data_IF_159562474495
#
_entry.id   IF_159562474495
#
_cell.length_a   1.000
_cell.length_b   1.000
_cell.length_c   1.000
_cell.angle_alpha   90.00
_cell.angle_beta   90.00
_cell.angle_gamma   90.00
#
_symmetry.space_group_name_H-M   'P 1'
#
loop_
_entity.id
_entity.type
_entity.pdbx_description
1 polymer ?
#
# COMPACT_ATOMS: atom_id res chain seq x y z
N UNK A 1 -49.63 -49.37 -26.29
CA UNK A 1 -48.71 -49.64 -25.62
C UNK A 1 -47.57 -49.15 -25.13
N UNK A 2 -47.58 -48.82 -24.03
CA UNK A 2 -46.32 -47.81 -23.44
C UNK A 2 -45.81 -46.94 -23.68
N UNK A 3 -45.74 -45.90 -22.77
CA UNK A 3 -44.98 -44.50 -22.46
C UNK A 3 -43.95 -45.05 -22.26
N UNK A 4 -42.84 -44.10 -22.53
CA UNK A 4 -41.91 -43.12 -21.56
C UNK A 4 -40.92 -42.49 -22.35
N UNK A 5 -40.40 -41.59 -22.86
CA UNK A 5 -40.30 -39.94 -22.08
C UNK A 5 -38.64 -39.90 -22.40
N UNK A 6 -38.45 -38.83 -23.14
CA UNK A 6 -37.31 -37.88 -22.32
C UNK A 6 -37.36 -36.24 -22.34
N UNK A 7 -37.82 -35.52 -21.55
CA UNK A 7 -38.27 -34.32 -21.58
C UNK A 7 -36.49 -33.50 -21.86
N UNK A 8 -36.31 -32.02 -22.47
CA UNK A 8 -37.24 -31.02 -22.21
C UNK A 8 -35.63 -30.18 -23.23
N UNK A 9 -36.09 -29.03 -23.65
CA UNK A 9 -36.65 -27.38 -23.74
C UNK A 9 -36.03 -26.63 -25.04
N UNK A 10 -37.13 -26.30 -25.38
CA UNK A 10 -37.42 -25.49 -26.23
C UNK A 10 -37.98 -23.90 -26.35
N UNK A 11 -37.32 -22.95 -27.77
CA UNK A 11 -38.02 -21.98 -27.57
C UNK A 11 -36.73 -20.71 -27.47
N UNK A 12 -36.10 -20.22 -28.04
CA UNK A 12 -36.59 -19.83 -29.54
C UNK A 12 -36.93 -18.26 -30.12
N UNK A 13 -36.60 -17.15 -30.55
CA UNK A 13 -37.13 -16.01 -30.98
C UNK A 13 -36.38 -15.15 -30.79
N UNK A 14 -35.90 -14.15 -31.10
CA UNK A 14 -35.48 -13.07 -32.30
C UNK A 14 -36.32 -11.54 -31.99
N UNK A 15 -35.33 -10.61 -32.32
CA UNK A 15 -35.64 -9.52 -33.01
C UNK A 15 -35.04 -8.59 -33.14
N UNK A 16 -34.47 -8.12 -34.09
CA UNK A 16 -33.88 -6.15 -33.84
C UNK A 16 -34.84 -5.01 -33.94
N UNK A 17 -34.62 -4.54 -32.66
CA UNK A 17 -34.84 -2.91 -33.05
C UNK A 17 -33.98 -1.76 -33.24
N UNK A 18 -33.69 -1.06 -34.28
CA UNK A 18 -32.99 0.26 -33.89
C UNK A 18 -34.16 1.07 -33.43
N UNK A 19 -33.59 1.71 -31.99
CA UNK A 19 -34.22 3.28 -31.94
C UNK A 19 -33.79 3.88 -30.23
N UNK A 20 -33.45 5.20 -30.90
CA UNK A 20 -33.17 5.88 -29.60
C UNK A 20 -32.03 6.28 -28.92
N UNK A 21 -31.59 7.22 -29.14
CA UNK A 21 -30.80 8.86 -28.46
C UNK A 21 -31.47 8.95 -27.35
N UNK A 22 -31.17 8.07 -26.12
CA UNK A 22 -31.66 8.25 -25.12
C UNK A 22 -30.90 9.41 -24.44
N UNK A 23 -31.48 10.60 -24.86
CA UNK A 23 -31.44 11.78 -23.26
C UNK A 23 -32.15 11.24 -22.53
N UNK A 24 -32.06 10.42 -21.59
CA UNK A 24 -32.23 9.54 -20.52
C UNK A 24 -31.90 10.01 -19.23
N UNK A 25 -32.37 11.44 -18.64
CA UNK A 25 -32.09 11.51 -17.28
C UNK A 25 -30.46 11.52 -16.68
N UNK A 26 -30.09 12.60 -17.04
CA UNK A 26 -28.60 13.03 -16.93
C UNK A 26 -28.49 12.89 -14.92
N UNK A 27 -29.85 12.80 -14.17
CA UNK A 27 -29.68 12.65 -12.61
C UNK A 27 -29.74 10.94 -12.15
N UNK A 28 -30.23 10.37 -13.34
CA UNK A 28 -30.29 8.82 -12.69
C UNK A 28 -28.96 8.32 -12.36
N UNK A 29 -27.82 8.59 -12.59
CA UNK A 29 -26.24 8.01 -12.29
C UNK A 29 -25.60 8.89 -11.68
N UNK A 30 -25.56 10.00 -11.74
CA UNK A 30 -25.39 10.71 -10.13
C UNK A 30 -26.04 10.42 -8.92
N UNK A 31 -27.43 10.17 -8.93
CA UNK A 31 -28.12 9.23 -8.19
C UNK A 31 -27.68 8.04 -7.11
N UNK A 32 -27.22 7.42 -8.51
CA UNK A 32 -26.45 5.86 -8.02
C UNK A 32 -25.12 5.87 -7.50
N UNK A 33 -24.24 7.16 -8.00
CA UNK A 33 -22.95 7.27 -7.29
C UNK A 33 -23.01 8.14 -5.81
N UNK A 34 -24.01 9.07 -5.58
CA UNK A 34 -24.60 9.24 -4.01
C UNK A 34 -25.03 8.28 -3.47
N UNK A 35 -25.76 6.69 -3.72
CA UNK A 35 -26.19 5.77 -3.00
C UNK A 35 -24.82 4.87 -2.41
N UNK A 36 -23.95 4.84 -4.08
CA UNK A 36 -22.64 4.21 -3.78
C UNK A 36 -21.78 4.71 -2.56
N UNK A 37 -21.68 5.91 -2.47
CA UNK A 37 -21.11 6.84 -1.42
C UNK A 37 -21.96 7.02 0.17
N UNK A 38 -23.02 7.08 -0.11
CA UNK A 38 -23.09 6.51 1.34
C UNK A 38 -23.31 5.13 2.29
N UNK A 39 -23.95 4.51 0.87
CA UNK A 39 -23.48 2.64 1.08
C UNK A 39 -22.10 2.29 1.73
N UNK A 40 -20.70 3.42 1.75
CA UNK A 40 -19.85 3.34 2.34
C UNK A 40 -19.80 2.94 3.92
N UNK A 41 -20.47 3.49 4.24
CA UNK A 41 -20.81 3.89 6.19
C UNK A 41 -19.55 4.13 6.82
N UNK A 42 -19.66 3.45 7.86
CA UNK A 42 -17.98 3.69 8.90
C UNK A 42 -17.07 3.30 8.13
N UNK A 43 -15.90 3.69 7.97
CA UNK A 43 -14.83 3.58 6.79
C UNK A 43 -14.00 2.66 8.39
N UNK A 44 -12.93 1.53 7.78
CA UNK A 44 -12.41 0.53 8.04
C UNK A 44 -11.49 0.05 6.80
N UNK A 45 -10.65 -0.97 7.48
CA UNK A 45 -9.47 -1.48 6.50
C UNK A 45 -10.18 -2.48 5.89
N UNK A 46 -11.76 -2.75 5.71
CA UNK A 46 -12.43 -3.76 4.75
C UNK A 46 -12.98 -3.11 3.99
N UNK A 47 -13.30 -1.40 3.88
CA UNK A 47 -13.98 -0.43 3.17
C UNK A 47 -13.22 -0.72 2.06
N UNK A 48 -12.29 -0.87 1.21
CA UNK A 48 -11.40 -0.89 -0.08
C UNK A 48 -12.10 -0.71 -1.23
N UNK A 49 -12.89 -1.93 -1.00
CA UNK A 49 -13.74 -2.27 -2.45
C UNK A 49 -15.16 -1.24 -2.55
N UNK A 50 -15.69 -1.07 -1.37
CA UNK A 50 -16.98 0.02 -1.41
C UNK A 50 -16.49 1.64 -1.95
N UNK A 51 -14.89 2.05 -1.55
CA UNK A 51 -14.68 3.05 -1.65
C UNK A 51 -14.62 3.02 -3.23
N UNK A 52 -13.46 1.89 -3.85
CA UNK A 52 -13.19 1.77 -4.80
C UNK A 52 -14.29 1.44 -6.10
N UNK A 53 -15.61 0.89 -5.86
CA UNK A 53 -16.64 1.23 -6.51
C UNK A 53 -17.32 2.31 -6.64
N UNK A 54 -17.39 3.01 -5.19
CA UNK A 54 -17.88 3.94 -5.86
C UNK A 54 -17.10 5.42 -6.72
N UNK A 55 -15.74 5.45 -6.19
CA UNK A 55 -14.95 5.78 -7.54
C UNK A 55 -14.67 5.88 -9.01
N UNK A 56 -14.68 4.63 -8.78
CA UNK A 56 -14.90 3.79 -10.37
C UNK A 56 -16.54 4.58 -11.02
N UNK A 57 -17.69 4.06 -10.30
CA UNK A 57 -18.74 4.78 -10.59
C UNK A 57 -18.93 6.48 -10.65
N UNK A 58 -18.20 7.19 -9.84
CA UNK A 58 -17.90 8.30 -10.10
C UNK A 58 -17.07 8.71 -11.52
N UNK A 59 -15.75 8.34 -12.01
CA UNK A 59 -15.14 8.44 -12.57
C UNK A 59 -15.49 8.43 -13.99
N UNK A 60 -16.23 7.43 -14.22
CA UNK A 60 -17.63 6.84 -15.19
C UNK A 60 -18.29 8.11 -16.00
N UNK A 61 -19.01 9.00 -14.82
CA UNK A 61 -20.09 9.79 -15.02
C UNK A 61 -19.25 10.92 -15.94
N UNK A 62 -20.18 11.51 -16.82
CA UNK A 62 -19.63 12.84 -17.91
C UNK A 62 -19.54 13.90 -16.99
N UNK A 63 -19.10 14.98 -17.34
CA UNK A 63 -18.87 15.74 -16.65
C UNK A 63 -20.09 16.84 -16.05
N UNK A 64 -21.36 16.67 -16.78
CA UNK A 64 -22.57 17.39 -16.30
C UNK A 64 -23.07 16.38 -15.54
N UNK A 65 -22.73 15.08 -15.15
CA UNK A 65 -23.13 14.23 -14.03
C UNK A 65 -22.52 14.33 -12.87
N UNK A 66 -21.07 14.40 -12.94
CA UNK A 66 -20.69 14.90 -11.91
C UNK A 66 -20.78 16.40 -11.13
N UNK A 67 -21.46 16.87 -11.61
CA UNK A 67 -21.97 18.31 -11.04
C UNK A 67 -23.27 18.03 -10.07
N UNK A 68 -23.99 16.64 -10.74
CA UNK A 68 -24.91 16.71 -10.01
C UNK A 68 -25.05 15.43 -9.22
N UNK A 69 -23.27 15.09 -8.90
CA UNK A 69 -23.33 13.96 -7.62
C UNK A 69 -23.38 15.17 -6.25
N UNK A 70 -23.96 14.89 -5.10
CA UNK A 70 -23.89 15.76 -4.12
C UNK A 70 -23.11 15.08 -2.98
N UNK A 71 -22.77 13.67 -2.87
CA UNK A 71 -21.93 13.06 -2.03
C UNK A 71 -20.72 12.78 -2.04
N UNK A 72 -19.62 13.84 -3.12
CA UNK A 72 -18.22 13.48 -4.16
C UNK A 72 -17.41 13.92 -2.36
N UNK A 73 -17.73 15.02 -1.63
CA UNK A 73 -17.10 15.09 -0.14
C UNK A 73 -16.89 14.43 0.46
N UNK A 74 -17.80 13.35 0.54
CA UNK A 74 -17.93 12.05 1.96
C UNK A 74 -17.05 11.28 1.13
N UNK A 75 -17.05 10.88 -0.53
CA UNK A 75 -16.21 9.99 -1.45
C UNK A 75 -14.92 9.93 -0.81
N UNK A 76 -14.26 11.64 -0.99
CA UNK A 76 -12.98 12.22 -0.71
C UNK A 76 -12.80 11.97 1.06
N UNK A 77 -13.55 12.39 1.60
CA UNK A 77 -13.11 12.23 3.02
C UNK A 77 -13.21 10.35 3.34
N UNK A 78 -14.02 9.53 2.80
CA UNK A 78 -13.75 8.25 3.28
C UNK A 78 -12.29 7.48 2.55
N UNK A 79 -11.88 7.93 1.14
CA UNK A 79 -10.24 7.64 1.00
C UNK A 79 -10.02 7.92 1.68
N UNK A 80 -10.09 9.45 2.76
CA UNK A 80 -8.60 9.87 3.83
C UNK A 80 -8.65 9.07 5.06
N UNK A 81 -9.86 8.75 5.29
CA UNK A 81 -10.14 7.94 6.50
C UNK A 81 -9.70 6.41 6.42
N UNK A 82 -9.30 5.93 5.33
CA UNK A 82 -9.54 4.88 5.22
C UNK A 82 -7.61 4.43 4.79
N UNK A 83 -7.49 5.47 4.59
CA UNK A 83 -5.76 5.97 4.58
C UNK A 83 -5.48 6.12 5.97
N UNK A 84 -5.74 6.53 6.80
CA UNK A 84 -5.40 6.80 8.46
C UNK A 84 -5.91 5.13 9.30
N UNK A 85 -6.97 4.47 8.51
CA UNK A 85 -7.09 3.29 8.84
C UNK A 85 -6.16 2.36 8.93
N UNK A 86 -5.74 1.61 7.86
CA UNK A 86 -4.43 1.39 7.23
C UNK A 86 -3.37 1.82 7.78
N UNK A 87 -2.55 3.02 8.08
CA UNK A 87 -1.91 3.53 9.03
C UNK A 87 -1.86 2.96 10.70
N UNK A 88 -3.62 3.56 11.15
CA UNK A 88 -3.26 2.60 12.58
C UNK A 88 -3.00 1.23 12.44
N UNK A 89 -3.42 0.15 11.23
CA UNK A 89 -3.38 -0.98 11.98
C UNK A 89 -2.04 -1.70 11.18
N UNK A 90 -1.02 -0.71 10.17
CA UNK A 90 0.40 -1.11 10.26
C UNK A 90 1.21 -0.57 11.49
N UNK A 91 0.92 0.01 12.08
CA UNK A 91 1.02 0.54 13.74
C UNK A 91 1.10 -0.64 14.67
N UNK A 92 -0.17 -1.48 14.53
CA UNK A 92 -0.80 -2.25 15.34
C UNK A 92 -0.69 -4.05 15.24
N UNK A 93 0.07 -4.10 14.04
CA UNK A 93 0.48 -5.40 13.17
C UNK A 93 1.22 -6.28 13.91
N UNK A 94 0.80 -7.27 14.37
CA UNK A 94 1.96 -8.34 14.99
C UNK A 94 3.09 -8.53 14.65
N UNK A 95 3.39 -8.95 13.28
CA UNK A 95 4.67 -9.09 12.53
C UNK A 95 5.39 -7.63 12.88
N UNK A 96 5.04 -6.83 12.13
CA UNK A 96 6.14 -5.40 12.27
C UNK A 96 6.11 -5.63 13.46
N UNK A 97 5.29 -5.13 14.78
CA UNK A 97 5.57 -5.29 16.75
C UNK A 97 7.00 -6.25 16.50
N UNK A 98 6.64 -7.71 16.13
CA UNK A 98 7.48 -8.82 16.54
C UNK A 98 8.80 -8.52 15.85
N UNK A 99 9.03 -7.72 14.34
CA UNK A 99 10.41 -7.16 13.63
C UNK A 99 10.80 -6.13 14.49
N UNK A 100 10.13 -5.83 14.57
CA UNK A 100 10.68 -4.45 15.12
C UNK A 100 11.37 -4.24 16.55
N UNK A 101 10.93 -5.16 17.74
CA UNK A 101 11.42 -6.05 18.82
C UNK A 101 12.82 -6.96 18.73
N UNK A 102 12.37 -7.83 17.62
CA UNK A 102 13.33 -8.52 17.72
C UNK A 102 14.33 -7.66 16.87
N UNK A 103 14.90 -6.74 15.86
CA UNK A 103 15.65 -6.03 15.72
C UNK A 103 16.22 -5.15 16.78
N UNK A 104 15.60 -4.18 17.32
CA UNK A 104 16.10 -3.43 18.35
C UNK A 104 16.85 -4.42 19.62
N UNK A 105 16.36 -5.61 20.00
CA UNK A 105 16.61 -6.67 20.73
C UNK A 105 18.97 -7.06 20.33
N UNK A 106 18.33 -7.22 18.87
CA UNK A 106 19.89 -8.33 18.27
C UNK A 106 20.44 -6.33 17.47
N UNK A 107 20.32 -5.65 17.14
CA UNK A 107 21.33 -5.15 16.76
C UNK A 107 21.08 -3.59 17.48
N UNK A 108 21.13 -3.66 18.97
CA UNK A 108 21.07 -2.87 20.30
C UNK A 108 22.18 -1.96 19.61
N UNK A 109 23.48 -2.07 19.66
CA UNK A 109 24.70 -1.60 19.43
C UNK A 109 24.42 -0.43 17.95
N UNK A 110 23.95 -0.94 17.26
CA UNK A 110 23.46 0.00 15.88
C UNK A 110 22.30 1.30 16.08
N UNK A 111 21.76 1.31 17.45
CA UNK A 111 20.85 2.60 17.98
C UNK A 111 19.52 2.57 17.15
N UNK A 112 19.03 1.04 16.39
CA UNK A 112 18.07 0.97 15.46
C UNK A 112 16.70 1.82 15.94
N UNK A 113 16.25 2.15 15.15
CA UNK A 113 14.54 3.70 15.01
C UNK A 113 13.90 3.19 13.84
N UNK A 114 12.48 3.10 14.31
CA UNK A 114 11.46 3.03 13.40
C UNK A 114 11.00 3.58 13.51
N UNK A 115 10.57 4.78 12.42
CA UNK A 115 9.31 5.77 12.73
C UNK A 115 8.31 5.95 11.35
N UNK A 116 7.23 5.98 11.41
CA UNK A 116 6.11 5.84 10.73
C UNK A 116 5.93 7.47 9.70
N UNK A 117 6.21 7.61 8.81
CA UNK A 117 6.06 8.99 8.45
C UNK A 117 4.30 8.95 7.46
N UNK A 118 3.45 9.23 8.33
CA UNK A 118 2.07 9.30 7.77
C UNK A 118 1.71 10.06 6.65
N UNK A 119 2.31 11.38 6.70
CA UNK A 119 1.94 12.56 5.24
C UNK A 119 2.74 11.46 4.33
N UNK A 120 3.99 10.91 4.39
CA UNK A 120 4.68 10.27 2.99
C UNK A 120 4.09 8.63 2.88
N UNK A 121 3.54 8.55 3.85
CA UNK A 121 2.95 6.94 4.06
C UNK A 121 4.36 6.27 3.56
N UNK A 122 5.23 6.37 4.70
CA UNK A 122 6.39 6.08 4.38
C UNK A 122 6.97 4.78 5.92
N UNK A 123 7.45 3.99 6.02
CA UNK A 123 8.12 3.43 7.17
C UNK A 123 9.16 3.55 7.22
N UNK A 124 10.28 4.35 8.12
CA UNK A 124 11.68 4.52 8.22
C UNK A 124 12.19 3.59 9.00
N UNK A 125 13.30 2.53 8.52
CA UNK A 125 13.66 1.59 9.52
C UNK A 125 15.38 2.16 9.62
N UNK A 126 15.92 3.25 10.72
CA UNK A 126 17.01 3.83 10.24
C UNK A 126 18.22 2.90 11.75
N UNK A 127 19.93 2.91 11.35
CA UNK A 127 20.10 2.01 12.07
C UNK A 127 21.74 3.11 11.85
N UNK A 128 22.56 3.11 12.90
CA UNK A 128 24.13 4.19 12.79
C UNK A 128 24.65 2.67 12.91
N UNK A 129 25.79 2.90 12.62
CA UNK A 129 26.81 2.14 12.65
C UNK A 129 28.03 2.85 14.00
N UNK A 130 28.48 1.90 14.37
CA UNK A 130 29.51 2.14 15.60
C UNK A 130 30.60 2.85 14.30
N UNK A 131 31.75 3.77 15.23
CA UNK A 131 32.95 4.43 15.46
C UNK A 131 33.89 3.52 14.21
N UNK A 132 34.36 1.98 14.98
CA UNK A 132 34.76 0.93 14.13
C UNK A 132 34.34 0.35 12.91
N UNK A 133 33.15 -0.21 13.00
CA UNK A 133 32.38 -0.30 11.74
C UNK A 133 32.12 0.64 10.88
N UNK A 134 32.42 2.22 11.03
CA UNK A 134 32.49 3.16 9.84
C UNK A 134 34.27 3.27 9.38
N UNK A 135 34.45 3.22 10.67
CA UNK A 135 36.33 3.28 9.90
C UNK A 135 36.56 2.20 9.04
N UNK A 136 36.12 1.11 9.06
CA UNK A 136 36.61 -0.13 8.80
C UNK A 136 36.20 0.39 6.92
N UNK A 137 34.91 0.53 6.99
CA UNK A 137 34.11 1.47 5.64
C UNK A 137 35.10 1.96 4.83
N UNK A 138 35.41 2.97 5.34
CA UNK A 138 36.20 4.18 4.90
C UNK A 138 37.56 3.81 4.70
N UNK A 139 38.30 3.21 6.02
CA UNK A 139 39.69 3.11 5.51
C UNK A 139 40.48 1.69 5.15
N UNK A 140 39.61 0.90 4.80
CA UNK A 140 39.91 -0.50 4.80
C UNK A 140 38.72 -1.30 3.56
N UNK A 141 39.15 -0.80 2.50
CA UNK A 141 37.67 -1.22 0.88
C UNK A 141 38.12 -2.73 1.18
N UNK A 142 39.67 -3.84 1.33
CA UNK A 142 39.73 -5.22 1.14
C UNK A 142 38.77 -5.25 2.16
N UNK A 143 38.97 -5.16 3.39
CA UNK A 143 38.13 -6.04 4.51
C UNK A 143 36.62 -5.54 4.62
N UNK A 144 36.27 -4.16 4.23
CA UNK A 144 34.97 -3.94 4.33
C UNK A 144 34.09 -4.58 3.59
N UNK A 145 34.64 -5.20 2.45
CA UNK A 145 33.53 -5.61 1.03
C UNK A 145 33.21 -7.23 1.81
N UNK A 146 33.53 -7.83 2.63
CA UNK A 146 33.35 -8.65 3.06
C UNK A 146 32.44 -9.09 3.77
N UNK A 147 32.65 -8.30 5.29
CA UNK A 147 31.72 -7.85 6.17
C UNK A 147 30.51 -7.14 5.67
N UNK A 148 30.82 -6.11 4.73
CA UNK A 148 29.85 -5.69 4.24
C UNK A 148 28.58 -6.19 3.43
N UNK A 149 28.95 -7.48 2.73
CA UNK A 149 28.53 -8.23 2.11
C UNK A 149 27.53 -9.07 2.90
N UNK A 150 28.08 -9.22 3.94
CA UNK A 150 27.04 -10.52 5.13
C UNK A 150 26.21 -9.18 6.14
N UNK A 151 26.37 -7.91 6.39
CA UNK A 151 25.65 -6.97 6.73
C UNK A 151 24.71 -6.38 5.43
N UNK A 152 24.97 -5.85 4.82
CA UNK A 152 23.94 -5.93 3.43
C UNK A 152 23.17 -6.60 3.03
N UNK A 153 23.08 -8.14 2.97
CA UNK A 153 22.10 -9.42 2.85
C UNK A 153 21.57 -9.48 3.97
N UNK A 154 21.68 -9.42 5.00
CA UNK A 154 20.84 -8.97 6.51
C UNK A 154 19.93 -8.06 6.28
N UNK A 155 20.44 -6.73 6.14
CA UNK A 155 19.77 -5.70 5.84
C UNK A 155 18.50 -6.32 4.43
N UNK A 156 19.41 -6.44 3.88
CA UNK A 156 18.05 -6.75 2.49
C UNK A 156 16.90 -7.62 2.91
N UNK A 157 17.07 -8.70 3.79
CA UNK A 157 16.20 -10.07 4.82
C UNK A 157 15.79 -9.17 5.37
N UNK A 158 16.15 -8.01 6.34
CA UNK A 158 14.91 -7.17 7.29
C UNK A 158 14.11 -6.45 6.41
N UNK A 159 14.85 -5.91 5.15
CA UNK A 159 14.20 -4.89 4.16
C UNK A 159 12.99 -5.48 3.78
N UNK A 160 13.52 -6.89 3.24
CA UNK A 160 12.19 -7.59 2.51
C UNK A 160 11.10 -8.16 3.62
N UNK A 161 11.01 -8.37 4.81
CA UNK A 161 10.37 -8.61 5.40
C UNK A 161 9.66 -7.76 6.14
N UNK A 162 9.91 -6.41 6.23
CA UNK A 162 9.48 -5.31 6.58
C UNK A 162 8.60 -4.76 5.23
N UNK A 163 9.00 -5.05 4.19
CA UNK A 163 7.98 -4.52 3.06
C UNK A 163 6.89 -5.23 2.49
N UNK A 164 6.82 -7.05 2.94
CA UNK A 164 5.90 -7.38 3.03
C UNK A 164 4.82 -7.49 3.91
N UNK A 165 5.14 -6.78 5.24
CA UNK A 165 4.41 -6.34 5.79
C UNK A 165 3.45 -4.82 5.46
N UNK A 166 4.27 -4.22 5.58
CA UNK A 166 3.64 -2.50 4.98
C UNK A 166 3.33 -2.90 3.66
N UNK A 167 3.68 -3.30 2.32
CA UNK A 167 2.53 -3.30 1.07
C UNK A 167 1.24 -3.87 1.61
N UNK A 168 0.54 -4.45 2.39
CA UNK A 168 -0.41 -4.76 2.83
C UNK A 168 -1.29 -3.48 3.26
N UNK A 169 -0.99 -2.89 3.79
CA UNK A 169 -0.89 -1.51 4.28
C UNK A 169 -0.92 0.37 3.19
N UNK A 170 -0.67 -0.38 2.28
CA UNK A 170 -0.56 0.60 1.12
C UNK A 170 1.10 1.69 1.76
N UNK A 171 2.08 0.92 2.52
CA UNK A 171 2.83 2.20 2.65
C UNK A 171 4.47 1.59 2.42
N UNK A 172 5.23 2.56 2.08
CA UNK A 172 6.36 2.49 1.55
C UNK A 172 7.51 1.72 3.02
N UNK A 173 8.90 1.17 2.60
CA UNK A 173 9.44 0.85 3.32
C UNK A 173 10.91 1.22 3.34
N UNK A 174 11.52 2.29 4.08
CA UNK A 174 12.61 2.41 3.44
C UNK A 174 14.04 2.07 5.12
N UNK A 175 14.89 1.46 4.51
CA UNK A 175 15.66 1.02 5.19
C UNK A 175 17.20 2.64 4.68
N UNK A 176 18.01 2.84 6.46
CA UNK A 176 18.34 3.40 6.16
C UNK A 176 19.68 2.74 6.92
N UNK A 177 21.00 2.63 6.76
CA UNK A 177 21.74 2.58 7.84
C UNK A 177 23.08 4.21 7.31
N UNK A 178 23.04 4.66 8.65
CA UNK A 178 23.78 6.10 8.88
C UNK A 178 25.04 6.11 9.18
N UNK A 179 26.32 6.34 8.80
CA UNK A 179 27.62 6.42 9.27
C UNK A 179 27.74 6.86 10.52
N UNK A 180 28.79 6.81 11.49
CA UNK A 180 29.19 7.50 12.72
C UNK A 180 28.97 8.57 12.59
N UNK A 181 30.18 8.95 11.37
CA UNK A 181 30.42 10.40 11.40
C UNK A 181 29.30 10.94 10.20
N UNK A 182 28.74 12.25 10.89
CA UNK A 182 27.49 12.66 10.46
C UNK A 182 27.89 13.39 8.95
N UNK A 183 29.24 13.48 8.62
CA UNK A 183 30.14 14.43 7.45
C UNK A 183 29.93 12.83 6.10
N UNK A 184 29.97 11.95 6.65
CA UNK A 184 29.80 10.61 5.57
C UNK A 184 28.57 10.16 5.41
N UNK A 185 27.48 10.84 6.01
CA UNK A 185 26.25 10.41 5.56
C UNK A 185 25.61 9.27 5.70
N UNK A 186 24.57 8.52 4.86
CA UNK A 186 23.91 7.57 4.95
C UNK A 186 25.21 6.26 3.89
N UNK A 187 25.64 5.23 4.99
CA UNK A 187 26.52 4.16 4.27
C UNK A 187 25.43 3.00 2.86
N UNK A 188 24.51 3.12 3.18
CA UNK A 188 23.09 2.40 2.02
C UNK A 188 21.72 2.69 2.40
N UNK A 189 20.99 2.61 1.71
CA UNK A 189 19.65 2.80 1.47
C UNK A 189 19.06 1.97 0.58
N UNK A 190 17.73 1.28 1.53
CA UNK A 190 16.84 0.10 0.52
C UNK A 190 15.82 0.85 0.51
N UNK A 191 14.82 0.63 -0.31
CA UNK A 191 13.82 1.29 -0.51
C UNK A 191 13.24 0.05 -0.58
N UNK A 192 11.64 -0.57 -0.55
CA UNK A 192 10.77 -1.23 -0.70
C UNK A 192 11.28 -2.97 -0.97
N UNK A 193 12.74 -3.50 0.02
CA UNK A 193 13.35 -4.16 -0.28
C UNK A 193 14.20 -4.75 -1.71
N UNK A 194 14.19 -3.51 -2.70
CA UNK A 194 15.52 -2.93 -3.58
C UNK A 194 16.66 -2.06 -2.97
N UNK A 195 17.86 -2.11 -3.10
CA UNK A 195 18.70 -1.53 -3.10
C UNK A 195 18.78 -0.23 -3.29
N UNK A 196 18.87 1.15 -2.76
CA UNK A 196 18.92 2.20 -4.06
C UNK A 196 19.88 3.00 -4.27
N UNK A 197 20.63 3.05 -3.03
CA UNK A 197 21.87 3.78 -2.63
C UNK A 197 22.77 3.00 -1.71
N UNK A 198 24.14 3.30 -2.11
CA UNK A 198 24.95 2.31 -1.72
C UNK A 198 26.57 3.13 -1.59
N UNK A 199 27.41 3.65 -0.79
CA UNK A 199 28.06 4.79 -0.97
C UNK A 199 29.44 3.14 -0.61
N UNK A 200 29.02 1.95 -0.50
CA UNK A 200 30.01 0.93 -0.81
C UNK A 200 30.17 0.70 -1.95
#
# INVERSE_FOLDING_TARGET
MKVSNLKKYAIGGIVAVLLLTATACKGSEAKKVDRLICDIGTVTVESKESIETAAEAYNELSDEEKDLVTEYEHLQAARKEYRECLLDALENDDLLNQVQATVSATMSNYSPKFTLNREERVLYFEVTSDQDSTDAVLFYPGLSYAFFSVLENNMCDISSQIYEVTQQYEVDSVVIMHGYYSEWGDLFKIRNGGIVESIL
#
